data_IF_474794367444
#
_entry.id   IF_474794367444
#
_cell.length_a   1.000
_cell.length_b   1.000
_cell.length_c   1.000
_cell.angle_alpha   90.00
_cell.angle_beta   90.00
_cell.angle_gamma   90.00
#
_symmetry.space_group_name_H-M   'P 1'
#
loop_
_entity.id
_entity.type
_entity.pdbx_description
1 polymer ?
#
# COMPACT_ATOMS: atom_id res chain seq x y z
N UNK A 1 -19.86 -22.52 5.78
CA UNK A 1 -19.23 -21.92 5.83
C UNK A 1 -18.95 -21.63 5.58
N UNK A 2 -19.23 -21.31 5.68
CA UNK A 2 -18.58 -20.54 4.47
C UNK A 2 -18.31 -20.30 5.71
N UNK A 3 -17.52 -20.09 5.49
CA UNK A 3 -17.48 -19.50 5.66
C UNK A 3 -16.58 -18.80 5.39
N UNK A 4 -16.64 -19.15 5.38
CA UNK A 4 -16.62 -18.33 5.19
C UNK A 4 -15.72 -17.70 5.47
N UNK A 5 -15.92 -17.75 5.07
CA UNK A 5 -15.50 -17.72 4.80
C UNK A 5 -14.63 -16.40 5.65
N UNK A 6 -15.15 -16.54 5.05
CA UNK A 6 -15.40 -15.37 5.44
C UNK A 6 -14.43 -14.74 6.04
N UNK A 7 -14.03 -15.41 6.50
CA UNK A 7 -13.74 -14.14 6.68
C UNK A 7 -12.30 -14.11 6.57
N UNK A 8 -12.73 -14.07 6.57
CA UNK A 8 -11.43 -13.76 6.19
C UNK A 8 -11.12 -13.36 6.31
N UNK A 9 -11.62 -13.05 5.36
CA UNK A 9 -10.92 -12.24 5.35
C UNK A 9 -10.89 -11.09 5.78
N UNK A 10 -11.49 -10.74 6.04
CA UNK A 10 -11.16 -9.57 6.33
C UNK A 10 -9.68 -9.47 7.30
N UNK A 11 -9.88 -9.75 8.11
CA UNK A 11 -8.89 -9.61 8.83
C UNK A 11 -7.95 -9.51 8.49
N UNK A 12 -7.96 -10.21 7.26
CA UNK A 12 -6.64 -10.35 7.06
C UNK A 12 -5.88 -9.42 6.10
N UNK A 13 -6.89 -8.62 5.39
CA UNK A 13 -6.94 -8.27 4.65
C UNK A 13 -5.52 -6.70 4.38
N UNK A 14 -4.97 -7.45 4.37
CA UNK A 14 -3.83 -6.59 3.58
C UNK A 14 -3.72 -6.63 2.52
N UNK A 15 -3.48 -5.43 2.09
CA UNK A 15 -3.58 -5.19 0.33
C UNK A 15 -2.12 -5.43 -0.46
N UNK A 16 -2.65 -6.29 -1.64
CA UNK A 16 -1.41 -6.65 -2.49
C UNK A 16 -0.73 -5.17 -3.11
N UNK A 17 0.90 -5.62 -2.30
CA UNK A 17 1.28 -4.32 -2.98
C UNK A 17 3.01 -4.75 -3.09
N UNK A 18 3.28 -5.96 -3.79
CA UNK A 18 4.13 -6.59 -3.99
C UNK A 18 4.52 -5.55 -5.51
N UNK A 19 5.61 -5.64 -5.53
CA UNK A 19 6.39 -4.64 -6.53
C UNK A 19 6.14 -5.66 -7.86
N UNK A 20 6.34 -6.77 -7.59
CA UNK A 20 6.05 -7.57 -8.98
C UNK A 20 4.59 -7.62 -9.56
N UNK A 21 3.75 -7.37 -9.25
CA UNK A 21 2.15 -7.13 -9.69
C UNK A 21 2.16 -5.68 -10.25
N UNK A 22 2.94 -4.92 -9.76
CA UNK A 22 2.87 -3.94 -10.65
C UNK A 22 3.48 -3.00 -11.88
N UNK A 23 3.34 -1.88 -12.86
CA UNK A 23 4.06 -1.52 -13.80
C UNK A 23 3.83 0.05 -13.74
N UNK A 24 4.63 1.07 -14.42
CA UNK A 24 4.48 2.24 -14.27
C UNK A 24 4.53 3.17 -13.37
N UNK A 25 5.80 2.46 -12.63
CA UNK A 25 5.74 2.85 -11.38
C UNK A 25 6.94 4.31 -11.19
N UNK A 26 6.24 5.21 -10.66
CA UNK A 26 6.94 6.30 -10.68
C UNK A 26 7.01 7.21 -8.86
N UNK A 27 7.88 7.10 -8.64
CA UNK A 27 8.33 7.69 -7.46
C UNK A 27 7.66 9.07 -7.20
N UNK A 28 6.84 9.19 -6.03
CA UNK A 28 6.20 10.74 -6.19
C UNK A 28 7.10 11.86 -4.99
N UNK A 29 8.07 10.66 -3.99
CA UNK A 29 8.29 11.44 -3.14
C UNK A 29 8.47 10.40 -1.87
N UNK A 30 9.06 11.12 -0.86
CA UNK A 30 9.37 10.25 0.68
C UNK A 30 8.73 10.38 1.26
N UNK A 31 8.14 9.65 2.69
CA UNK A 31 7.44 9.33 3.76
C UNK A 31 8.45 9.84 4.48
N UNK A 32 7.56 10.43 6.03
CA UNK A 32 9.24 10.75 6.76
C UNK A 32 9.60 9.43 7.06
N UNK A 33 9.44 8.51 7.53
CA UNK A 33 10.47 7.12 7.59
C UNK A 33 11.20 6.52 6.05
N UNK A 34 11.35 7.30 5.01
CA UNK A 34 12.26 7.28 4.26
C UNK A 34 11.31 6.22 3.11
N UNK A 35 10.34 5.36 3.78
CA UNK A 35 9.53 4.84 2.70
C UNK A 35 9.42 5.47 1.36
N UNK A 36 9.44 5.20 0.13
CA UNK A 36 8.86 5.73 -1.22
C UNK A 36 7.35 5.93 -1.56
N UNK A 37 6.76 7.02 -1.79
CA UNK A 37 5.34 7.29 -2.23
C UNK A 37 5.36 7.50 -3.61
N UNK A 38 4.59 6.38 -4.29
CA UNK A 38 4.56 5.92 -5.85
C UNK A 38 3.20 5.92 -6.02
N UNK A 39 3.25 6.63 -7.84
CA UNK A 39 1.85 6.14 -8.47
C UNK A 39 2.41 5.12 -9.58
N UNK A 40 1.73 4.29 -9.63
CA UNK A 40 1.80 2.63 -10.14
C UNK A 40 0.57 2.04 -10.72
N UNK A 41 0.47 1.13 -11.44
CA UNK A 41 -1.22 0.51 -12.06
C UNK A 41 -0.20 -0.86 -11.54
N UNK A 42 -1.41 -1.27 -11.21
CA UNK A 42 -1.98 -2.89 -11.25
C UNK A 42 -1.55 -3.74 -12.52
N UNK A 43 -0.89 -4.77 -12.64
CA UNK A 43 -0.64 -5.99 -14.19
C UNK A 43 -1.89 -5.85 -14.60
N UNK A 44 -1.97 -5.82 -16.11
CA UNK A 44 -3.67 -6.05 -16.22
C UNK A 44 -4.38 -5.05 -16.44
N UNK A 45 -3.94 -3.34 -15.61
CA UNK A 45 -4.92 -2.50 -15.76
C UNK A 45 -4.03 -1.33 -15.79
N UNK A 46 -4.29 -0.32 -16.58
CA UNK A 46 -4.03 1.33 -16.76
C UNK A 46 -4.78 1.74 -15.42
N UNK A 47 -5.44 1.57 -14.65
CA UNK A 47 -5.86 2.27 -13.85
C UNK A 47 -4.60 2.84 -13.17
N UNK A 48 -4.73 3.74 -12.36
CA UNK A 48 -3.15 4.11 -11.80
C UNK A 48 -3.77 4.61 -10.14
N UNK A 49 -2.72 4.36 -9.45
CA UNK A 49 -3.27 4.38 -7.97
C UNK A 49 -1.85 4.65 -7.54
N UNK A 50 -2.00 5.33 -5.51
CA UNK A 50 -0.79 6.04 -5.39
C UNK A 50 -0.49 4.69 -3.94
N UNK A 51 0.67 5.05 -3.95
CA UNK A 51 0.90 3.12 -2.18
C UNK A 51 2.22 3.68 -2.66
N UNK A 52 2.30 2.72 -1.50
CA UNK A 52 3.86 1.95 -1.40
C UNK A 52 4.22 0.73 -1.79
N UNK A 53 5.69 0.50 -1.95
CA UNK A 53 6.10 -0.89 -2.08
C UNK A 53 6.47 -2.13 -1.20
N UNK A 54 5.75 -3.24 -1.06
CA UNK A 54 6.19 -3.87 0.00
C UNK A 54 7.52 -4.42 0.02
N UNK A 55 8.11 -4.79 -0.96
CA UNK A 55 9.71 -4.85 -0.51
C UNK A 55 10.04 -3.88 0.01
N UNK A 56 9.83 -2.19 0.54
CA UNK A 56 10.60 -1.18 0.87
C UNK A 56 9.68 -1.38 2.40
N UNK A 57 8.72 -1.27 2.11
CA UNK A 57 7.74 -1.81 3.46
C UNK A 57 8.39 -2.74 4.34
N UNK A 58 8.85 -3.83 3.89
CA UNK A 58 9.61 -5.00 4.42
C UNK A 58 10.57 -4.58 5.16
N UNK A 59 11.45 -3.61 4.45
CA UNK A 59 13.03 -3.75 5.20
C UNK A 59 12.55 -2.30 6.37
N UNK A 60 11.15 -1.64 6.13
CA UNK A 60 11.35 -0.45 7.61
C UNK A 60 10.28 -0.86 8.53
N UNK A 61 9.40 -1.29 8.40
CA UNK A 61 8.62 -2.07 9.38
C UNK A 61 7.93 -3.21 8.51
N UNK A 62 8.47 -4.14 8.88
CA UNK A 62 7.97 -5.62 8.52
C UNK A 62 6.61 -5.91 9.24
N UNK A 63 6.45 -5.72 10.46
CA UNK A 63 5.28 -5.91 10.65
C UNK A 63 4.18 -5.39 10.02
N UNK A 64 4.24 -4.43 9.16
CA UNK A 64 2.97 -3.71 7.78
C UNK A 64 2.94 -5.10 7.05
N UNK A 65 4.00 -5.76 6.99
CA UNK A 65 3.85 -6.80 5.41
C UNK A 65 3.12 -8.34 6.04
N UNK A 66 2.60 -8.62 5.30
CA UNK A 66 2.47 -9.96 5.01
C UNK A 66 2.56 -10.76 3.57
N UNK A 67 2.74 -12.62 3.67
CA UNK A 67 2.75 -12.84 2.19
C UNK A 67 1.58 -13.56 2.24
N UNK A 68 0.61 -13.10 0.99
CA UNK A 68 -0.58 -14.00 0.63
C UNK A 68 -0.17 -15.70 0.25
N UNK A 69 -1.82 -15.73 0.43
CA UNK A 69 -1.18 -17.37 -0.61
C UNK A 69 -1.04 -17.61 -1.44
N UNK A 70 -1.06 -16.51 -2.38
CA UNK A 70 -0.70 -16.51 -3.85
C UNK A 70 0.43 -16.16 -3.78
N UNK A 71 1.67 -16.14 -2.87
CA UNK A 71 2.86 -15.69 -2.92
C UNK A 71 3.15 -14.32 -3.29
N UNK A 72 2.47 -13.51 -3.31
CA UNK A 72 2.79 -12.07 -3.17
C UNK A 72 2.77 -11.43 -1.89
N UNK A 73 3.42 -10.60 -1.29
CA UNK A 73 3.35 -9.28 -0.45
C UNK A 73 2.15 -8.78 -0.56
N UNK A 74 1.76 -8.59 0.95
CA UNK A 74 0.63 -7.66 1.01
C UNK A 74 0.55 -6.34 2.57
N UNK A 75 0.20 -5.12 2.09
CA UNK A 75 1.01 -4.10 3.06
C UNK A 75 -0.38 -3.98 3.64
N UNK A 76 -0.55 -3.68 5.19
CA UNK A 76 -1.74 -3.12 5.81
C UNK A 76 -1.81 -1.50 5.98
N UNK A 77 -2.18 -1.26 5.32
CA UNK A 77 -1.80 0.21 4.85
C UNK A 77 -2.46 0.90 6.04
N UNK A 78 -3.43 0.93 7.36
CA UNK A 78 -4.21 1.26 7.98
C UNK A 78 -2.95 1.01 9.10
N UNK A 79 -1.93 -0.09 9.28
CA UNK A 79 -0.63 0.39 9.84
C UNK A 79 0.42 1.25 9.52
N UNK A 80 -0.18 1.89 8.48
CA UNK A 80 1.33 2.74 7.79
C UNK A 80 0.26 3.78 7.93
N UNK A 81 -0.71 4.32 8.56
CA UNK A 81 -1.33 5.67 8.27
C UNK A 81 -1.31 6.15 7.01
N UNK A 82 -1.14 5.26 5.80
CA UNK A 82 -1.38 5.48 4.56
C UNK A 82 -2.80 4.94 3.83
N UNK A 83 -3.55 6.06 3.44
CA UNK A 83 -4.88 5.84 2.85
C UNK A 83 -4.46 5.10 1.54
N UNK A 84 -5.39 4.47 0.95
CA UNK A 84 -4.80 3.48 -0.77
C UNK A 84 -5.99 4.36 -1.47
N UNK A 85 -5.86 5.04 -2.31
CA UNK A 85 -6.39 5.82 -3.46
C UNK A 85 -6.14 5.72 -4.69
N UNK A 86 -7.08 5.95 -5.64
CA UNK A 86 -6.59 6.27 -6.87
C UNK A 86 -5.61 7.70 -6.92
N UNK A 87 -4.64 7.71 -8.04
CA UNK A 87 -3.60 8.70 -8.46
C UNK A 87 -4.50 10.04 -8.62
N UNK A 88 -6.00 9.67 -9.46
CA UNK A 88 -6.84 10.93 -9.79
C UNK A 88 -7.56 11.52 -8.76
N UNK A 89 -7.83 10.47 -7.82
CA UNK A 89 -8.10 11.11 -5.86
C UNK A 89 -7.30 11.47 -5.52
N UNK A 90 -5.97 11.28 -5.69
CA UNK A 90 -4.98 11.86 -4.83
C UNK A 90 -4.86 13.74 -5.54
N UNK A 91 -4.92 13.06 -6.83
CA UNK A 91 -4.62 14.80 -7.22
C UNK A 91 -5.43 15.75 -6.84
N UNK A 92 -6.42 15.23 -6.92
CA UNK A 92 -7.54 16.00 -5.96
C UNK A 92 -7.85 16.46 -5.08
N UNK A 93 -7.10 15.98 -4.19
CA UNK A 93 -7.06 15.98 -2.81
C UNK A 93 -5.78 17.04 -2.06
N UNK A 94 -5.22 17.16 -3.44
CA UNK A 94 -3.81 18.51 -2.81
C UNK A 94 -2.49 17.60 -3.23
N UNK A 95 -2.83 16.35 -3.75
CA UNK A 95 -1.25 15.98 -4.00
C UNK A 95 -0.36 15.85 -3.02
N UNK A 96 -0.41 15.78 -1.92
CA UNK A 96 0.79 15.60 -1.16
C UNK A 96 1.17 13.83 -0.25
N UNK A 97 2.16 13.81 -0.49
CA UNK A 97 2.58 12.49 0.33
C UNK A 97 2.26 12.34 1.78
N UNK A 98 1.54 10.94 2.06
CA UNK A 98 1.16 11.36 3.32
C UNK A 98 1.99 11.27 4.62
N UNK A 99 1.54 12.05 5.91
CA UNK A 99 3.15 11.56 6.52
C UNK A 99 2.53 11.18 7.99
N UNK A 100 3.34 10.41 8.62
CA UNK A 100 2.89 9.50 9.65
C UNK A 100 2.48 10.89 10.53
N UNK A 101 1.42 10.21 11.23
CA UNK A 101 0.69 10.96 12.52
C UNK A 101 1.45 10.45 13.48
N UNK A 102 2.22 11.52 14.22
CA UNK A 102 3.21 11.69 15.52
C UNK A 102 2.04 12.21 16.58
N UNK A 103 2.49 11.61 17.57
CA UNK A 103 1.92 11.52 19.00
C UNK A 103 2.64 12.74 19.36
N UNK A 104 2.40 13.89 19.43
CA UNK A 104 3.10 15.02 20.17
C UNK A 104 3.17 14.89 21.10
N UNK A 105 3.69 15.23 21.83
CA UNK A 105 3.96 15.42 23.21
C UNK A 105 3.84 16.33 23.08
#
# INVERSE_FOLDING_TARGET
MRGGGGGGGRGGGGRRSDIMLKHNITLLGYRDNGLGFYRFSYNGSDKAYVGVMAQEVQQVMPEAVARGRDGYLRVYYDKLGVPFESYAHWLGSGAQVPHEVRLQR
#
